data_IF_091662204658
#
_entry.id   IF_091662204658
#
_cell.length_a   1.000
_cell.length_b   1.000
_cell.length_c   1.000
_cell.angle_alpha   90.00
_cell.angle_beta   90.00
_cell.angle_gamma   90.00
#
_symmetry.space_group_name_H-M   'P 1'
#
loop_
_entity.id
_entity.type
_entity.pdbx_description
1 polymer ?
#
# COMPACT_ATOMS: atom_id res chain seq x y z
N UNK A 1 -10.32 29.48 0.00
CA UNK A 1 -11.40 28.70 0.41
C UNK A 1 -12.51 28.92 0.59
N UNK A 2 -12.78 30.18 0.42
CA UNK A 2 -14.07 30.82 0.05
C UNK A 2 -14.42 30.27 -0.93
N UNK A 3 -13.96 30.34 -2.40
CA UNK A 3 -14.22 30.44 -3.71
C UNK A 3 -14.08 28.68 -3.99
N UNK A 4 -14.05 27.79 -3.44
CA UNK A 4 -14.11 26.68 -3.30
C UNK A 4 -16.01 26.23 -2.81
N UNK A 5 -16.50 26.60 -1.36
CA UNK A 5 -17.09 26.84 -0.72
C UNK A 5 -18.43 27.56 -1.53
N UNK A 6 -17.98 28.68 -2.29
CA UNK A 6 -19.32 29.24 -2.93
C UNK A 6 -19.82 28.28 -4.70
N UNK A 7 -18.42 27.97 -5.21
CA UNK A 7 -18.56 27.02 -6.45
C UNK A 7 -19.19 25.71 -5.79
N UNK A 8 -18.84 25.06 -4.54
CA UNK A 8 -19.54 23.83 -4.68
C UNK A 8 -21.67 24.16 -3.94
N UNK A 9 -21.78 25.52 -3.34
CA UNK A 9 -22.91 25.98 -2.92
C UNK A 9 -23.54 26.40 -4.82
N UNK A 10 -22.70 26.65 -5.16
CA UNK A 10 -23.74 27.36 -6.92
C UNK A 10 -23.89 26.03 -7.38
N UNK A 11 -23.24 24.83 -7.24
CA UNK A 11 -23.38 23.69 -8.25
C UNK A 11 -24.37 23.00 -7.74
N UNK A 12 -24.62 22.81 -6.19
CA UNK A 12 -25.55 22.46 -5.51
C UNK A 12 -27.31 22.86 -6.06
N UNK A 13 -26.83 24.24 -5.47
CA UNK A 13 -28.24 25.18 -5.86
C UNK A 13 -28.57 24.16 -7.65
N UNK A 14 -27.99 24.73 -8.09
CA UNK A 14 -28.07 23.98 -9.63
C UNK A 14 -28.49 22.66 -9.89
N UNK A 15 -28.15 21.69 -9.43
CA UNK A 15 -28.51 20.33 -9.48
C UNK A 15 -29.53 19.73 -8.80
N UNK A 16 -30.02 20.31 -7.69
CA UNK A 16 -31.13 20.12 -7.05
C UNK A 16 -32.15 20.88 -7.28
N UNK A 17 -31.96 21.95 -8.17
CA UNK A 17 -32.92 23.20 -8.63
C UNK A 17 -33.71 24.04 -7.74
N UNK A 18 -32.64 24.17 -6.30
CA UNK A 18 -33.48 24.76 -4.86
C UNK A 18 -31.87 25.90 -4.74
N UNK A 19 -32.85 27.09 -4.90
CA UNK A 19 -32.15 28.22 -4.90
C UNK A 19 -31.57 28.46 -3.01
N UNK A 20 -32.27 28.01 -2.31
CA UNK A 20 -32.31 28.15 -1.03
C UNK A 20 -31.26 27.52 -0.19
N UNK A 21 -30.34 26.38 -1.00
CA UNK A 21 -29.29 25.80 0.09
C UNK A 21 -28.35 27.08 0.76
N UNK A 22 -27.91 26.57 1.79
CA UNK A 22 -27.11 28.02 2.14
C UNK A 22 -25.96 27.50 2.27
N UNK A 23 -24.99 28.53 2.26
CA UNK A 23 -23.93 28.62 2.14
C UNK A 23 -23.18 27.55 3.62
N UNK A 24 -21.97 27.35 3.08
CA UNK A 24 -21.76 26.46 4.35
C UNK A 24 -20.95 27.32 5.16
N UNK A 25 -21.18 26.59 6.66
CA UNK A 25 -20.37 27.87 8.03
C UNK A 25 -19.13 27.66 7.77
N UNK A 26 -18.56 26.31 7.37
CA UNK A 26 -16.90 25.82 7.54
C UNK A 26 -16.68 25.55 6.33
N UNK A 27 -15.55 25.55 4.97
CA UNK A 27 -15.16 24.39 4.73
C UNK A 27 -13.72 23.65 5.13
N UNK A 28 -13.87 22.93 4.78
CA UNK A 28 -12.07 22.08 5.14
C UNK A 28 -11.69 21.33 3.70
N UNK A 29 -10.27 21.97 2.93
CA UNK A 29 -9.48 21.89 1.71
C UNK A 29 -8.50 21.46 2.37
N UNK A 30 -8.23 20.38 1.77
CA UNK A 30 -6.85 19.52 1.71
C UNK A 30 -5.91 19.73 0.35
N UNK A 31 -4.71 20.06 0.80
CA UNK A 31 -3.79 20.23 -0.31
C UNK A 31 -2.80 19.12 -0.16
N UNK A 32 -3.24 17.80 -0.64
CA UNK A 32 -1.79 17.16 -0.45
C UNK A 32 -0.54 17.57 -1.57
N UNK A 33 -0.82 17.54 -2.13
CA UNK A 33 0.50 17.99 -3.15
C UNK A 33 1.67 19.32 -2.42
N UNK A 34 1.38 20.09 -1.30
CA UNK A 34 1.65 21.32 -0.83
C UNK A 34 1.93 20.75 0.50
N UNK A 35 1.56 19.50 1.09
CA UNK A 35 1.92 18.93 2.24
C UNK A 35 3.24 18.42 2.26
N UNK A 36 4.36 19.04 3.24
CA UNK A 36 5.30 18.24 3.20
C UNK A 36 5.91 16.82 3.72
N UNK A 37 4.81 16.18 4.07
CA UNK A 37 5.10 14.75 4.76
C UNK A 37 4.63 13.72 3.79
N UNK A 38 3.48 14.40 3.17
CA UNK A 38 2.62 13.53 1.87
C UNK A 38 2.95 13.70 0.67
N UNK A 39 3.29 15.14 0.26
CA UNK A 39 3.58 15.73 -0.93
C UNK A 39 2.72 14.99 -2.24
N UNK A 40 1.55 14.50 -2.03
CA UNK A 40 0.82 13.76 -2.91
C UNK A 40 -0.31 13.15 -2.25
N UNK A 41 -0.96 12.65 -2.79
CA UNK A 41 -2.33 11.88 -2.38
C UNK A 41 -1.82 10.00 -2.24
N UNK A 42 -1.83 9.72 -3.28
CA UNK A 42 -1.14 8.01 -3.52
C UNK A 42 -0.43 8.00 -4.61
N UNK A 43 0.20 7.12 -4.79
CA UNK A 43 0.47 6.43 -5.79
C UNK A 43 -0.45 6.53 -6.91
N UNK A 44 0.07 6.35 -8.55
CA UNK A 44 -0.75 5.86 -9.69
C UNK A 44 0.57 5.37 -10.85
N UNK A 45 0.53 4.43 -11.11
CA UNK A 45 1.39 4.33 -12.20
C UNK A 45 1.41 5.34 -13.47
N UNK A 46 2.40 6.06 -13.90
CA UNK A 46 2.15 6.74 -14.68
C UNK A 46 2.50 6.82 -16.45
N UNK A 47 2.24 7.28 -17.28
CA UNK A 47 2.39 6.92 -18.56
C UNK A 47 3.73 6.98 -18.91
N UNK A 48 4.11 5.40 -19.46
CA UNK A 48 5.57 5.12 -19.10
C UNK A 48 5.98 4.13 -18.05
N UNK A 49 5.41 4.42 -17.06
CA UNK A 49 5.64 3.16 -15.96
C UNK A 49 5.03 2.26 -16.44
N UNK A 50 5.66 1.07 -14.98
CA UNK A 50 4.53 0.11 -14.78
C UNK A 50 4.40 -0.94 -13.88
N UNK A 51 3.82 -1.86 -13.48
CA UNK A 51 3.52 -2.59 -12.28
C UNK A 51 5.04 -2.52 -11.69
N UNK A 52 6.07 -2.97 -12.47
CA UNK A 52 7.68 -3.58 -12.01
C UNK A 52 8.10 -2.37 -11.12
N UNK A 53 7.46 -1.19 -11.54
CA UNK A 53 8.33 -0.24 -10.68
C UNK A 53 7.90 -0.34 -9.91
N UNK A 54 6.55 -1.01 -9.22
CA UNK A 54 6.19 -1.08 -7.53
C UNK A 54 7.12 -2.75 -6.93
N UNK A 55 6.59 -3.34 -8.28
CA UNK A 55 7.30 -4.58 -6.95
C UNK A 55 8.91 -4.15 -6.97
N UNK A 56 9.63 -3.23 -8.10
CA UNK A 56 11.21 -2.61 -7.66
C UNK A 56 10.98 -2.20 -6.45
N UNK A 57 10.09 -1.12 -5.58
CA UNK A 57 10.09 -0.24 -4.52
C UNK A 57 9.58 -1.16 -3.60
N UNK A 58 9.27 -2.10 -3.72
CA UNK A 58 9.13 -3.27 -2.46
C UNK A 58 10.81 -3.94 -2.15
N UNK A 59 11.70 -3.94 -3.17
CA UNK A 59 12.40 -5.07 -2.81
C UNK A 59 13.15 -3.85 -1.86
N UNK A 60 14.12 -5.02 -0.76
CA UNK A 60 14.69 -5.05 0.68
C UNK A 60 15.96 -4.52 -0.26
N UNK A 61 17.04 -3.57 0.54
CA UNK A 61 17.89 -3.66 -0.39
C UNK A 61 19.16 -3.84 0.99
N UNK A 62 19.95 -4.45 0.69
CA UNK A 62 21.21 -5.64 1.44
C UNK A 62 22.72 -4.68 1.33
N UNK A 63 23.05 -4.68 2.50
CA UNK A 63 24.93 -4.40 2.30
C UNK A 63 25.26 -5.16 1.30
N UNK A 64 25.56 -6.33 1.03
CA UNK A 64 26.35 -7.06 0.18
C UNK A 64 25.67 -8.26 -0.14
N UNK A 65 25.94 -8.54 -1.24
CA UNK A 65 24.98 -9.56 -2.40
C UNK A 65 24.98 -10.63 -1.58
N UNK A 66 25.82 -11.81 -0.88
CA UNK A 66 25.69 -12.37 0.00
C UNK A 66 25.13 -12.56 1.16
N UNK A 67 24.48 -10.88 1.83
CA UNK A 67 23.69 -10.70 2.95
C UNK A 67 22.40 -11.51 3.11
N UNK A 68 22.07 -12.56 3.61
CA UNK A 68 20.89 -13.03 4.30
C UNK A 68 19.92 -11.90 4.40
N UNK A 69 19.97 -11.36 5.49
CA UNK A 69 19.61 -10.43 5.77
C UNK A 69 19.49 -8.69 5.27
N UNK A 70 18.35 -8.07 4.99
CA UNK A 70 18.35 -6.67 4.34
C UNK A 70 18.27 -5.65 5.56
N UNK A 71 19.44 -4.53 4.95
CA UNK A 71 19.46 -3.59 6.01
C UNK A 71 18.66 -2.72 5.79
N UNK A 72 17.89 -2.66 4.87
CA UNK A 72 16.92 -1.45 4.53
C UNK A 72 15.26 -2.27 3.80
N UNK A 73 14.00 -2.41 4.73
CA UNK A 73 12.91 -2.62 4.38
C UNK A 73 12.24 -1.36 3.35
N UNK A 74 11.37 -1.63 2.29
CA UNK A 74 10.23 -0.51 2.40
C UNK A 74 9.30 -1.18 2.25
N UNK A 75 7.89 -0.07 3.09
CA UNK A 75 6.58 -0.84 3.40
C UNK A 75 5.69 0.60 3.12
N UNK A 76 4.36 0.66 2.77
CA UNK A 76 3.77 1.23 2.69
C UNK A 76 2.70 1.40 1.51
N UNK A 77 1.53 1.67 1.02
CA UNK A 77 0.87 1.73 -0.28
C UNK A 77 1.31 1.66 -1.40
N UNK A 78 2.17 2.31 -2.13
CA UNK A 78 3.85 2.74 -2.77
C UNK A 78 4.05 1.23 -3.26
N UNK A 79 4.15 0.24 -1.88
CA UNK A 79 5.28 -1.05 -2.31
C UNK A 79 4.15 -2.37 -2.59
N UNK A 80 2.90 -2.40 -2.34
CA UNK A 80 2.18 -3.63 -2.80
C UNK A 80 1.51 -3.74 -3.94
N UNK A 81 2.07 -4.87 -4.52
CA UNK A 81 1.71 -4.97 -5.51
C UNK A 81 0.54 -4.96 -6.80
N UNK A 82 -0.68 -5.46 -5.35
CA UNK A 82 -1.82 -5.65 -6.28
C UNK A 82 -2.85 -4.53 -5.72
N UNK A 83 -2.47 -4.47 -4.41
CA UNK A 83 -3.32 -3.17 -4.03
C UNK A 83 -2.85 -1.94 -3.66
N UNK A 84 -1.70 -1.34 -4.58
CA UNK A 84 -1.31 -0.23 -4.07
C UNK A 84 -2.21 1.03 -4.07
N UNK A 85 -1.84 2.02 -3.66
CA UNK A 85 -3.08 3.41 -3.79
C UNK A 85 -3.65 3.22 -2.02
N UNK A 86 -4.10 1.85 -2.00
CA UNK A 86 -5.03 1.81 -0.88
C UNK A 86 -4.31 1.81 0.71
N UNK A 87 -5.49 1.83 1.86
CA UNK A 87 -4.98 1.53 2.96
C UNK A 87 -4.91 -0.31 3.40
N UNK A 88 -4.95 -1.01 2.84
CA UNK A 88 -5.14 -2.59 3.12
C UNK A 88 -3.65 -2.85 2.56
N UNK A 89 -3.49 -2.22 1.47
CA UNK A 89 -2.56 -2.71 0.76
C UNK A 89 -1.06 -2.26 1.76
N UNK A 90 -0.94 -0.84 1.96
CA UNK A 90 -0.17 0.07 3.23
C UNK A 90 0.04 -0.80 4.51
N UNK A 91 -0.98 -1.78 5.02
CA UNK A 91 -0.93 -2.17 5.66
C UNK A 91 -0.25 -4.03 5.43
N UNK A 92 -0.93 -5.00 4.78
CA UNK A 92 -0.50 -5.91 4.05
C UNK A 92 1.14 -5.68 3.66
N UNK A 93 1.51 -4.33 3.42
CA UNK A 93 2.87 -4.22 2.56
C UNK A 93 3.92 -4.21 4.56
N UNK A 94 3.29 -3.63 5.18
CA UNK A 94 3.84 -3.73 6.59
C UNK A 94 4.37 -4.97 7.24
N UNK A 95 3.20 -5.80 7.29
CA UNK A 95 2.96 -6.42 7.87
C UNK A 95 4.23 -7.88 7.27
N UNK A 96 4.35 -8.04 5.71
CA UNK A 96 5.62 -8.76 5.19
C UNK A 96 6.83 -7.80 5.45
N UNK A 97 7.41 -6.49 5.25
CA UNK A 97 8.15 -6.24 6.22
C UNK A 97 8.45 -6.56 6.83
N UNK A 98 7.76 -6.54 8.14
CA UNK A 98 7.91 -7.05 9.86
C UNK A 98 8.30 -8.58 9.72
N UNK A 99 7.63 -9.66 8.85
CA UNK A 99 8.01 -10.71 9.02
C UNK A 99 9.45 -11.12 8.40
N UNK A 100 9.71 -10.09 7.15
CA UNK A 100 11.06 -10.44 6.71
C UNK A 100 11.62 -10.11 7.71
N UNK A 101 12.14 -8.43 8.27
CA UNK A 101 12.77 -8.31 9.82
C UNK A 101 13.20 -9.56 10.92
N UNK A 102 12.09 -10.09 11.23
CA UNK A 102 12.08 -11.08 12.17
C UNK A 102 12.65 -12.47 11.39
N UNK A 103 12.40 -12.90 10.42
CA UNK A 103 13.16 -14.28 10.24
C UNK A 103 14.35 -13.96 10.50
N UNK A 104 14.85 -15.21 11.03
CA UNK A 104 16.03 -15.42 11.90
C UNK A 104 17.09 -15.79 10.32
N UNK A 105 18.10 -15.70 10.50
CA UNK A 105 19.04 -15.59 9.44
C UNK A 105 19.35 -17.13 9.58
N UNK A 106 19.18 -17.90 9.91
CA UNK A 106 19.75 -19.69 10.38
C UNK A 106 18.78 -20.02 8.81
N UNK A 107 20.14 -20.40 8.04
CA UNK A 107 19.63 -21.33 7.30
C UNK A 107 19.62 -22.69 7.74
N UNK A 108 17.94 -23.46 7.41
CA UNK A 108 17.94 -25.12 7.69
C UNK A 108 19.11 -25.55 7.51
N UNK A 109 20.26 -25.82 8.30
CA UNK A 109 21.60 -27.70 7.88
C UNK A 109 20.62 -28.32 7.95
N UNK A 110 20.55 -28.61 6.43
CA UNK A 110 20.55 -30.09 6.16
C UNK A 110 19.23 -30.75 6.06
N UNK A 111 18.55 -30.90 6.07
CA UNK A 111 17.57 -32.19 5.71
C UNK A 111 17.53 -32.76 4.55
N UNK A 112 18.12 -33.84 4.84
CA UNK A 112 18.36 -34.69 3.49
C UNK A 112 16.81 -35.49 3.21
N UNK A 113 15.63 -34.67 2.71
CA UNK A 113 14.57 -35.26 2.13
C UNK A 113 14.75 -36.22 1.16
N UNK A 114 14.49 -37.34 1.83
CA UNK A 114 14.02 -38.61 1.18
C UNK A 114 12.67 -38.09 0.64
N UNK A 115 11.84 -38.89 -0.60
CA UNK A 115 10.62 -38.33 -1.33
C UNK A 115 9.57 -38.73 -0.04
N UNK A 116 8.51 -38.01 -0.60
CA UNK A 116 7.24 -38.07 -0.59
C UNK A 116 6.30 -38.22 0.97
N UNK A 117 5.69 -37.06 1.56
CA UNK A 117 4.05 -37.07 1.22
C UNK A 117 3.98 -35.81 2.09
N UNK A 118 4.44 -34.83 2.58
CA UNK A 118 3.75 -33.57 3.34
C UNK A 118 3.64 -32.48 2.83
N UNK A 119 3.41 -32.40 1.76
CA UNK A 119 3.43 -31.09 0.79
C UNK A 119 1.76 -30.75 0.81
N UNK A 120 1.03 -31.72 0.49
CA UNK A 120 -0.76 -31.74 0.88
C UNK A 120 -1.17 -31.17 1.67
N UNK A 121 -1.05 -31.44 3.14
CA UNK A 121 -1.37 -31.09 4.39
C UNK A 121 -1.27 -29.43 4.72
N UNK A 122 0.18 -28.85 4.04
CA UNK A 122 0.76 -27.52 4.62
C UNK A 122 -0.19 -26.79 3.36
N UNK A 123 -0.64 -26.91 2.28
CA UNK A 123 -1.55 -26.45 1.24
C UNK A 123 -3.23 -26.44 1.51
N UNK A 124 -3.41 -27.74 2.05
CA UNK A 124 -5.11 -27.78 2.54
C UNK A 124 -5.24 -26.65 3.49
N UNK A 125 -4.04 -26.31 4.44
CA UNK A 125 -4.02 -25.64 5.88
C UNK A 125 -4.21 -24.54 5.45
N UNK A 126 -3.78 -23.67 3.81
CA UNK A 126 -3.43 -22.37 3.90
C UNK A 126 -4.41 -22.07 2.81
N UNK A 127 -5.47 -22.61 2.85
CA UNK A 127 -6.87 -22.71 1.64
C UNK A 127 -7.82 -22.61 2.93
N UNK A 128 -8.04 -22.94 3.93
CA UNK A 128 -8.91 -23.20 4.75
C UNK A 128 -9.54 -21.80 5.92
N UNK A 129 -8.45 -20.75 5.74
CA UNK A 129 -8.27 -19.36 6.74
C UNK A 129 -9.34 -18.46 5.94
N UNK A 130 -10.18 -18.60 5.09
CA UNK A 130 -11.48 -17.36 4.15
C UNK A 130 -12.94 -18.13 4.49
N UNK A 131 -13.58 -17.99 5.21
CA UNK A 131 -14.93 -18.20 6.32
C UNK A 131 -15.12 -17.37 7.17
#
# INVERSE_FOLDING_TARGET
MEEVGSTCTKLLRKFLNDPFVPEPQTCVCTSWKKQPFTRGAYTAIAVGASQSDIESLAQPLFRNVHDKKPVLLFAGEHTHSSFYSTVHGAYLSGQAASRRLLTPEVANENVLDGPESNDLNNWIQSVQLDG
#
